data_IF_634880822779
#
_entry.id   IF_634880822779
#
_cell.length_a   1.000
_cell.length_b   1.000
_cell.length_c   1.000
_cell.angle_alpha   90.00
_cell.angle_beta   90.00
_cell.angle_gamma   90.00
#
_symmetry.space_group_name_H-M   'P 1'
#
loop_
_entity.id
_entity.type
_entity.pdbx_description
1 polymer ?
#
# COMPACT_ATOMS: atom_id res chain seq x y z
N UNK A 1 25.67 27.31 11.41
CA UNK A 1 24.66 27.88 10.43
C UNK A 1 25.28 29.48 9.95
N UNK A 2 26.08 28.95 9.15
CA UNK A 2 26.41 30.06 8.21
C UNK A 2 25.37 30.61 7.38
N UNK A 3 24.55 29.91 7.00
CA UNK A 3 23.52 30.85 5.99
C UNK A 3 22.27 31.34 6.49
N UNK A 4 22.15 31.47 7.73
CA UNK A 4 20.91 32.35 8.90
C UNK A 4 19.72 31.10 8.47
N UNK A 5 20.02 29.85 8.13
CA UNK A 5 18.66 29.00 8.62
C UNK A 5 18.53 28.38 9.97
N UNK A 6 17.44 27.86 10.02
CA UNK A 6 17.04 27.17 11.61
C UNK A 6 16.99 25.62 10.92
N UNK A 7 17.62 24.73 12.41
CA UNK A 7 17.36 23.53 12.49
C UNK A 7 16.05 23.30 12.65
N UNK A 8 14.89 22.35 11.66
CA UNK A 8 13.81 22.27 11.97
C UNK A 8 13.19 20.90 11.90
N UNK A 9 12.49 20.76 12.50
CA UNK A 9 11.89 18.90 11.80
C UNK A 9 10.89 19.46 10.58
N UNK A 10 10.95 19.06 9.62
CA UNK A 10 10.72 19.37 8.51
C UNK A 10 9.33 18.26 8.01
N UNK A 11 8.76 18.00 9.62
CA UNK A 11 7.20 17.52 9.36
C UNK A 11 6.53 18.30 10.44
N UNK A 12 6.89 19.38 10.90
CA UNK A 12 6.46 20.00 11.90
C UNK A 12 5.60 21.35 11.32
N UNK A 13 5.48 22.44 12.15
CA UNK A 13 4.91 23.15 11.11
C UNK A 13 6.12 24.15 10.69
N UNK A 14 6.97 24.11 10.31
CA UNK A 14 7.96 24.96 10.04
C UNK A 14 9.23 23.80 9.22
N UNK A 15 9.20 24.36 7.62
CA UNK A 15 9.59 23.24 6.74
C UNK A 15 10.55 23.68 6.38
N UNK A 16 10.88 25.14 6.01
CA UNK A 16 12.14 25.67 5.87
C UNK A 16 13.33 25.77 6.82
N UNK A 17 14.50 24.98 6.29
CA UNK A 17 15.64 24.96 7.95
C UNK A 17 16.66 23.75 7.29
N UNK A 18 17.68 23.19 7.95
CA UNK A 18 17.90 22.10 7.75
C UNK A 18 17.65 20.96 9.10
N UNK A 19 17.46 19.72 8.41
CA UNK A 19 17.22 18.52 9.38
C UNK A 19 17.68 17.47 9.03
N UNK A 20 18.16 16.56 9.87
CA UNK A 20 18.50 14.63 10.07
C UNK A 20 17.27 14.37 9.01
N UNK A 21 17.30 13.58 7.75
CA UNK A 21 16.23 12.88 7.03
C UNK A 21 16.12 12.02 8.44
N UNK A 22 14.51 11.39 8.54
CA UNK A 22 14.09 10.32 8.98
C UNK A 22 13.24 9.49 8.06
N UNK A 23 13.42 8.07 8.67
CA UNK A 23 13.90 7.57 7.29
C UNK A 23 12.77 6.08 7.51
N UNK A 24 11.86 5.65 7.36
CA UNK A 24 10.97 4.30 7.33
C UNK A 24 11.91 3.41 7.84
N UNK A 25 12.64 2.92 8.94
CA UNK A 25 13.86 1.76 9.29
C UNK A 25 13.61 1.50 11.13
N UNK A 26 13.47 0.32 11.08
CA UNK A 26 13.35 0.09 12.44
C UNK A 26 14.01 -1.53 12.59
N UNK A 27 14.97 -1.53 13.78
CA UNK A 27 16.38 -2.42 13.56
C UNK A 27 16.85 -2.17 12.88
N UNK A 28 17.45 -1.12 12.31
CA UNK A 28 18.35 -1.28 11.25
C UNK A 28 17.43 -1.73 9.85
N UNK A 29 16.14 -1.87 9.64
CA UNK A 29 15.91 -2.96 8.53
C UNK A 29 14.76 -1.76 8.06
N UNK A 30 14.64 -2.16 6.73
CA UNK A 30 13.43 -1.24 5.93
C UNK A 30 12.32 -1.72 6.57
N UNK A 31 11.21 -0.84 7.18
CA UNK A 31 10.24 -0.91 7.49
C UNK A 31 8.95 -0.65 6.53
N UNK A 32 8.50 -1.27 5.70
CA UNK A 32 7.52 -1.55 4.71
C UNK A 32 6.10 -1.37 5.15
N UNK A 33 5.17 -1.21 4.32
CA UNK A 33 3.22 -0.94 4.80
C UNK A 33 3.12 -2.79 5.18
N UNK A 34 3.19 -3.16 4.35
CA UNK A 34 3.17 -4.88 4.49
C UNK A 34 3.95 -5.27 5.97
N UNK A 35 4.99 -4.84 6.14
CA UNK A 35 5.95 -5.32 7.72
C UNK A 35 4.96 -4.74 8.86
N UNK A 36 4.91 -3.75 8.53
CA UNK A 36 3.83 -2.74 9.73
C UNK A 36 2.93 -3.24 10.16
N UNK A 37 2.14 -3.23 9.10
CA UNK A 37 0.17 -3.08 8.99
C UNK A 37 -0.31 -4.42 8.44
N UNK A 38 0.29 -4.57 7.11
CA UNK A 38 -0.25 -6.57 7.31
C UNK A 38 0.10 -7.44 7.76
N UNK A 39 1.04 -7.45 7.82
CA UNK A 39 1.82 -8.92 8.09
C UNK A 39 1.37 -9.28 9.58
N UNK A 40 0.94 -7.80 10.77
CA UNK A 40 1.00 -8.34 12.09
C UNK A 40 -1.07 -8.83 11.68
N UNK A 41 -2.03 -8.29 11.09
CA UNK A 41 -2.92 -8.35 10.77
C UNK A 41 -3.77 -9.75 10.19
N UNK A 42 -2.38 -10.07 9.31
CA UNK A 42 -2.46 -11.83 8.49
C UNK A 42 -3.13 -12.84 9.04
N UNK A 43 -3.45 -13.00 10.32
CA UNK A 43 -4.23 -14.06 11.13
C UNK A 43 -5.39 -13.73 10.76
N UNK A 44 -5.67 -12.87 10.61
CA UNK A 44 -7.50 -12.62 11.21
C UNK A 44 -8.56 -13.45 9.83
N UNK A 45 -9.09 -14.08 10.48
CA UNK A 45 -10.12 -14.80 9.70
C UNK A 45 -10.67 -13.56 8.21
N UNK A 46 -10.85 -12.76 8.80
CA UNK A 46 -11.63 -12.27 7.55
C UNK A 46 -10.98 -11.37 6.98
N UNK A 47 -9.31 -11.36 7.06
CA UNK A 47 -8.57 -10.77 5.87
C UNK A 47 -8.28 -12.31 4.81
N UNK A 48 -7.99 -12.38 3.61
CA UNK A 48 -7.69 -12.93 2.43
C UNK A 48 -6.87 -12.24 2.06
N UNK A 49 -5.37 -12.34 1.82
CA UNK A 49 -3.75 -11.88 1.26
C UNK A 49 -3.47 -13.04 -0.24
N UNK A 50 -3.95 -12.40 -1.70
CA UNK A 50 -3.46 -12.87 -2.52
C UNK A 50 -2.21 -12.61 -2.91
N UNK A 51 -1.30 -13.17 -3.07
CA UNK A 51 0.08 -12.35 -3.45
C UNK A 51 -0.10 -12.99 -4.95
N UNK A 52 0.39 -12.15 -6.22
CA UNK A 52 0.67 -12.59 -7.48
C UNK A 52 -0.89 -12.72 -8.47
N UNK A 53 -1.93 -12.21 -7.76
CA UNK A 53 -3.54 -12.55 -8.03
C UNK A 53 -3.22 -11.39 -9.29
N UNK A 54 -3.26 -11.73 -10.49
CA UNK A 54 -3.58 -10.12 -11.09
C UNK A 54 -4.68 -9.89 -11.99
N UNK A 55 -5.57 -8.66 -11.33
CA UNK A 55 -6.61 -8.33 -11.70
C UNK A 55 -7.03 -8.38 -13.49
N UNK A 56 -7.68 -9.10 -13.64
CA UNK A 56 -8.13 -8.72 -15.29
C UNK A 56 -8.92 -8.11 -15.91
N UNK A 57 -10.73 -8.26 -14.72
CA UNK A 57 -11.20 -7.74 -15.54
C UNK A 57 -12.64 -7.08 -13.87
N UNK A 58 -12.50 -6.02 -13.64
CA UNK A 58 -14.18 -5.64 -12.54
C UNK A 58 -15.38 -5.89 -12.99
N UNK A 59 -15.82 -6.48 -12.63
CA UNK A 59 -17.60 -7.07 -12.49
C UNK A 59 -18.39 -5.58 -12.17
N UNK A 60 -19.45 -5.78 -12.63
CA UNK A 60 -20.48 -4.91 -12.49
C UNK A 60 -21.91 -5.10 -12.65
N UNK A 61 -22.74 -4.79 -11.90
CA UNK A 61 -24.05 -4.79 -11.83
C UNK A 61 -24.51 -3.52 -12.12
N UNK A 62 -24.90 -2.99 -13.01
CA UNK A 62 -25.45 -1.66 -13.63
C UNK A 62 -24.04 -0.50 -13.59
N UNK A 63 -24.48 0.37 -12.30
CA UNK A 63 -23.21 1.13 -12.26
C UNK A 63 -22.34 1.13 -11.22
N UNK A 64 -22.19 -0.62 -10.48
CA UNK A 64 -21.86 -0.67 -8.92
C UNK A 64 -21.13 -1.49 -9.75
N UNK A 65 -19.60 -1.48 -8.69
CA UNK A 65 -18.33 -2.90 -9.22
C UNK A 65 -19.16 -3.71 -8.36
N UNK A 66 -19.28 -5.23 -8.21
CA UNK A 66 -19.44 -6.26 -7.39
C UNK A 66 -18.33 -7.33 -8.01
N UNK A 67 -17.13 -7.16 -8.07
CA UNK A 67 -16.32 -7.96 -7.43
C UNK A 67 -15.19 -7.97 -8.95
N UNK A 68 -13.74 -8.71 -9.04
CA UNK A 68 -13.03 -9.06 -9.81
C UNK A 68 -12.73 -10.41 -10.05
N UNK A 69 -12.97 -10.13 -11.59
CA UNK A 69 -11.42 -11.60 -11.89
C UNK A 69 -10.72 -11.62 -11.80
N UNK A 70 -9.66 -12.56 -12.39
CA UNK A 70 -8.13 -12.58 -11.25
C UNK A 70 -7.32 -14.16 -12.26
N UNK A 71 -6.10 -14.01 -12.86
CA UNK A 71 -5.55 -15.10 -12.97
C UNK A 71 -4.81 -15.21 -11.73
N UNK A 72 -4.54 -16.18 -10.95
CA UNK A 72 -4.25 -16.57 -9.72
C UNK A 72 -3.34 -18.09 -10.11
N UNK A 73 -1.75 -18.26 -10.03
CA UNK A 73 -1.81 -19.75 -10.60
C UNK A 73 -1.83 -20.32 -11.83
N UNK A 74 -2.25 -19.54 -12.64
CA UNK A 74 -2.48 -19.43 -14.04
C UNK A 74 -4.23 -19.83 -14.15
N UNK A 75 -4.96 -20.39 -13.13
CA UNK A 75 -6.14 -19.85 -13.03
C UNK A 75 -6.68 -19.19 -13.05
N UNK A 76 -8.42 -18.67 -13.80
CA UNK A 76 -9.04 -18.01 -13.47
C UNK A 76 -9.94 -17.54 -12.88
N UNK A 77 -10.17 -17.10 -11.58
CA UNK A 77 -10.80 -16.75 -10.06
C UNK A 77 -11.55 -15.88 -10.14
N UNK A 78 -12.75 -15.51 -9.87
CA UNK A 78 -13.46 -14.45 -9.76
C UNK A 78 -13.84 -14.72 -8.05
N UNK A 79 -14.07 -12.55 -7.57
CA UNK A 79 -14.09 -12.62 -5.97
C UNK A 79 -14.77 -11.53 -5.81
N UNK A 80 -15.50 -11.12 -4.41
CA UNK A 80 -16.77 -10.42 -4.51
C UNK A 80 -15.56 -8.87 -3.87
N UNK A 81 -14.59 -9.45 -3.02
CA UNK A 81 -14.23 -8.79 -2.30
C UNK A 81 -12.59 -8.98 -2.36
N UNK A 82 -11.80 -9.05 -3.26
CA UNK A 82 -10.39 -9.25 -2.97
C UNK A 82 -9.58 -8.03 -2.74
N UNK A 83 -9.56 -7.66 -1.36
CA UNK A 83 -8.55 -6.54 -1.15
C UNK A 83 -7.15 -7.12 -1.30
N UNK A 84 -6.59 -6.84 -2.79
CA UNK A 84 -5.70 -6.59 -2.79
C UNK A 84 -4.91 -5.00 -2.06
N UNK A 85 -4.50 -5.37 -1.09
CA UNK A 85 -3.57 -3.91 -0.34
C UNK A 85 -4.37 -2.83 -1.28
N UNK A 86 -5.46 -2.30 -0.63
CA UNK A 86 -6.05 -1.09 -1.10
C UNK A 86 -7.58 -1.60 -0.96
N UNK A 87 -8.26 -0.98 0.60
CA UNK A 87 -9.78 -0.61 0.66
C UNK A 87 -10.14 -0.42 -0.41
N UNK A 88 -11.36 -1.33 -1.32
CA UNK A 88 -12.43 -0.95 -2.23
C UNK A 88 -11.55 0.22 -3.29
N UNK A 89 -10.51 0.15 -3.25
CA UNK A 89 -9.76 1.13 -4.33
C UNK A 89 -8.25 0.37 -4.71
N UNK A 90 -8.74 0.38 -6.10
CA UNK A 90 -7.63 -0.68 -6.85
C UNK A 90 -6.17 0.41 -6.96
N UNK A 91 -5.46 0.06 -5.75
CA UNK A 91 -3.78 0.59 -5.92
C UNK A 91 -2.93 -0.63 -6.58
N UNK A 92 -3.29 -0.24 -7.77
CA UNK A 92 -2.34 -0.67 -9.43
C UNK A 92 -0.89 0.56 -8.82
N UNK A 93 0.02 0.23 -7.83
CA UNK A 93 1.49 1.15 -8.13
C UNK A 93 1.52 2.01 -9.41
N UNK A 94 2.33 2.86 -9.60
CA UNK A 94 1.96 3.24 -11.18
C UNK A 94 3.91 2.88 -11.59
N UNK A 95 4.43 1.92 -10.70
CA UNK A 95 5.47 1.87 -11.33
C UNK A 95 5.75 0.41 -12.40
N UNK A 96 5.09 0.66 -13.32
CA UNK A 96 5.27 0.34 -14.56
C UNK A 96 5.26 1.14 -16.17
N UNK A 97 6.44 1.93 -15.44
CA UNK A 97 6.45 2.60 -17.02
C UNK A 97 8.35 2.52 -16.84
#
# INVERSE_FOLDING_TARGET
MELGYDYVDYNGPEQIGFSQATFNIRDGVRSSVVEEYLKPASSRSNLHILHGANVLQILFEDKRATGVKFLYKGKVGMGAQVVLIGKLGLCIDASLM
#
